data_IF_349769638674
#
_entry.id   IF_349769638674
#
_cell.length_a   1.000
_cell.length_b   1.000
_cell.length_c   1.000
_cell.angle_alpha   90.00
_cell.angle_beta   90.00
_cell.angle_gamma   90.00
#
_symmetry.space_group_name_H-M   'P 1'
#
loop_
_entity.id
_entity.type
_entity.pdbx_description
1 polymer ?
#
# COMPACT_ATOMS: atom_id res chain seq x y z
N UNK A 1 11.81 -8.91 4.25
CA UNK A 1 11.78 -7.95 3.52
C UNK A 1 10.47 -7.68 3.80
N UNK A 2 9.94 -6.42 3.56
CA UNK A 2 8.60 -5.48 3.59
C UNK A 2 7.26 -6.59 2.99
N UNK A 3 6.28 -7.13 3.66
CA UNK A 3 5.77 -7.94 3.11
C UNK A 3 4.37 -7.25 2.99
N UNK A 4 3.45 -7.11 1.78
CA UNK A 4 2.20 -6.18 1.43
C UNK A 4 1.26 -7.59 1.58
N UNK A 5 -0.23 -7.18 1.93
CA UNK A 5 -1.03 -8.16 2.06
C UNK A 5 -2.14 -7.16 1.17
N UNK A 6 -2.51 -8.01 0.08
CA UNK A 6 -3.19 -7.29 -0.66
C UNK A 6 -4.24 -8.84 -1.17
N UNK A 7 -5.79 -8.28 -1.24
CA UNK A 7 -7.16 -8.90 -1.77
C UNK A 7 -6.69 -9.29 -3.15
N UNK A 8 -6.69 -10.40 -3.38
CA UNK A 8 -6.40 -10.95 -4.88
C UNK A 8 -7.55 -10.47 -5.90
N UNK A 9 -8.88 -10.62 -5.52
CA UNK A 9 -9.75 -10.24 -6.37
C UNK A 9 -9.80 -8.69 -6.63
N UNK A 10 -9.58 -8.02 -5.74
CA UNK A 10 -9.20 -6.68 -5.83
C UNK A 10 -8.00 -5.87 -6.75
N UNK A 11 -6.63 -6.57 -6.85
CA UNK A 11 -5.82 -6.76 -7.43
C UNK A 11 -5.92 -7.11 -8.68
N UNK A 12 -6.61 -8.10 -9.10
CA UNK A 12 -6.67 -8.71 -10.70
C UNK A 12 -7.80 -7.53 -11.54
N UNK A 13 -8.85 -7.09 -10.71
CA UNK A 13 -9.85 -6.21 -10.91
C UNK A 13 -8.87 -4.51 -11.10
N UNK A 14 -7.96 -4.05 -10.44
CA UNK A 14 -7.10 -3.08 -11.13
C UNK A 14 -6.28 -3.07 -11.82
N UNK A 15 -5.41 -4.49 -12.07
CA UNK A 15 -4.54 -4.79 -12.97
C UNK A 15 -5.61 -4.95 -14.60
N UNK A 16 -7.00 -4.79 -14.68
CA UNK A 16 -7.66 -5.10 -15.27
C UNK A 16 -7.92 -6.09 -16.14
N UNK A 17 -7.10 -7.57 -15.61
CA UNK A 17 -7.00 -8.67 -16.20
C UNK A 17 -6.80 -9.92 -14.80
N UNK A 18 -7.40 -11.03 -15.30
CA UNK A 18 -7.31 -11.93 -13.90
C UNK A 18 -6.09 -12.95 -14.52
N UNK A 19 -5.64 -13.44 -13.31
CA UNK A 19 -4.11 -13.86 -13.38
C UNK A 19 -4.42 -15.38 -12.92
N UNK A 20 -3.75 -16.42 -13.49
CA UNK A 20 -3.46 -17.74 -12.31
C UNK A 20 -2.65 -17.55 -11.14
N UNK A 21 -2.49 -18.20 -10.58
CA UNK A 21 -1.88 -17.98 -9.36
C UNK A 21 -0.23 -18.12 -9.78
N UNK A 22 0.25 -19.15 -11.00
CA UNK A 22 1.50 -19.43 -11.62
C UNK A 22 1.92 -18.17 -12.59
N UNK A 23 0.83 -17.65 -13.57
CA UNK A 23 0.44 -16.33 -14.32
C UNK A 23 1.33 -14.87 -13.40
N UNK A 24 0.36 -14.86 -12.29
CA UNK A 24 0.98 -13.79 -11.27
C UNK A 24 2.19 -14.06 -10.54
N UNK A 25 2.73 -15.37 -9.85
CA UNK A 25 4.20 -15.81 -9.53
C UNK A 25 5.15 -15.12 -10.52
N UNK A 26 4.94 -15.64 -11.80
CA UNK A 26 5.93 -15.11 -13.20
C UNK A 26 5.84 -13.67 -12.98
N UNK A 27 4.66 -13.06 -13.03
CA UNK A 27 4.71 -12.10 -13.13
C UNK A 27 5.65 -10.50 -11.99
N UNK A 28 5.36 -11.43 -10.94
CA UNK A 28 5.86 -11.04 -9.61
C UNK A 28 7.42 -10.98 -9.90
N UNK A 29 7.80 -12.49 -10.36
CA UNK A 29 9.77 -12.77 -10.15
C UNK A 29 10.00 -11.78 -11.69
N UNK A 30 9.00 -11.62 -12.67
CA UNK A 30 9.82 -10.70 -14.01
C UNK A 30 10.00 -9.49 -13.25
N UNK A 31 9.06 -8.93 -12.29
CA UNK A 31 8.87 -7.62 -12.17
C UNK A 31 10.49 -7.27 -11.01
N UNK A 32 10.62 -8.68 -10.53
CA UNK A 32 11.57 -8.40 -9.25
C UNK A 32 10.92 -8.54 -7.73
N UNK A 33 9.66 -9.17 -7.54
CA UNK A 33 9.30 -9.52 -6.49
C UNK A 33 8.95 -11.09 -6.37
N UNK A 34 8.43 -11.17 -5.24
CA UNK A 34 8.31 -12.41 -4.51
C UNK A 34 6.92 -12.88 -4.17
N UNK A 35 5.99 -13.77 -4.91
CA UNK A 35 5.04 -14.45 -3.80
C UNK A 35 5.14 -15.61 -2.82
N UNK A 36 4.83 -14.97 -1.17
CA UNK A 36 5.42 -15.82 -0.20
C UNK A 36 4.63 -16.35 -0.33
N UNK A 37 2.81 -16.13 0.10
CA UNK A 37 2.45 -17.02 0.75
C UNK A 37 0.67 -16.23 -0.17
N UNK A 38 -0.11 -17.48 -0.37
CA UNK A 38 -1.62 -17.35 -0.69
C UNK A 38 -1.94 -18.03 0.59
N UNK A 39 -3.06 -16.82 1.05
CA UNK A 39 -3.79 -17.00 2.41
C UNK A 39 -5.10 -16.79 2.06
N UNK A 40 -6.38 -16.97 3.05
CA UNK A 40 -7.74 -16.62 2.99
C UNK A 40 -7.94 -16.06 4.36
N UNK A 41 -8.44 -15.39 4.41
CA UNK A 41 -9.31 -14.82 5.73
C UNK A 41 -9.55 -15.68 6.80
N UNK A 42 -10.88 -16.40 6.60
CA UNK A 42 -10.72 -17.29 7.37
C UNK A 42 -9.76 -18.86 7.58
N UNK A 43 -8.62 -18.44 6.72
CA UNK A 43 -7.43 -19.54 7.51
C UNK A 43 -6.83 -18.92 8.45
N UNK A 44 -6.49 -17.98 7.88
CA UNK A 44 -6.02 -16.85 9.28
C UNK A 44 -6.77 -16.50 10.68
N UNK A 45 -8.32 -16.31 10.13
CA UNK A 45 -8.93 -16.44 11.35
C UNK A 45 -8.80 -17.61 12.28
N UNK A 46 -9.84 -19.10 11.68
CA UNK A 46 -8.89 -20.11 11.90
C UNK A 46 -7.43 -20.30 12.95
N UNK A 47 -6.84 -20.16 12.18
CA UNK A 47 -5.49 -20.67 12.93
C UNK A 47 -4.68 -19.51 14.18
N UNK A 48 -5.53 -18.41 14.44
CA UNK A 48 -5.29 -17.22 15.19
C UNK A 48 -6.38 -17.27 16.44
N UNK A 49 -7.47 -17.41 16.12
CA UNK A 49 -8.44 -17.17 17.11
C UNK A 49 -9.87 -18.88 17.52
N UNK A 50 -9.26 -19.69 16.61
CA UNK A 50 -9.77 -21.21 16.57
C UNK A 50 -11.24 -20.97 15.21
N UNK A 51 -11.53 -22.32 15.22
CA UNK A 51 -12.40 -22.50 14.29
C UNK A 51 -13.64 -21.88 14.60
N UNK A 52 -14.56 -21.52 15.79
CA UNK A 52 -15.83 -21.21 16.43
C UNK A 52 -15.71 -19.63 15.97
N UNK A 53 -14.40 -18.93 15.81
CA UNK A 53 -14.73 -17.72 15.38
C UNK A 53 -14.74 -17.40 13.24
N UNK A 54 -14.55 -18.34 13.01
CA UNK A 54 -14.26 -18.13 11.15
C UNK A 54 -15.52 -18.51 10.68
N UNK A 55 -16.92 -18.77 11.11
CA UNK A 55 -17.91 -19.02 10.35
C UNK A 55 -18.53 -17.27 9.70
N UNK A 56 -18.07 -16.34 10.30
CA UNK A 56 -18.99 -15.13 10.11
C UNK A 56 -17.25 -14.58 8.91
N UNK A 57 -16.74 -15.09 8.68
CA UNK A 57 -14.98 -14.68 7.72
C UNK A 57 -15.49 -14.74 6.36
N UNK A 58 -14.89 -13.92 5.68
CA UNK A 58 -14.59 -14.03 4.05
C UNK A 58 -13.99 -15.08 3.94
N UNK A 59 -13.84 -15.80 2.29
CA UNK A 59 -13.43 -16.41 1.83
C UNK A 59 -12.61 -15.56 0.63
N UNK A 60 -12.07 -14.41 1.45
CA UNK A 60 -11.15 -13.48 0.12
C UNK A 60 -9.73 -13.91 0.25
N UNK A 61 -9.57 -14.27 -0.82
CA UNK A 61 -7.80 -14.53 -0.93
C UNK A 61 -7.24 -13.94 -1.29
N UNK A 62 -6.01 -13.54 -0.23
CA UNK A 62 -4.63 -12.96 0.18
C UNK A 62 -3.51 -13.46 -0.72
N UNK A 63 -2.95 -12.12 -0.96
CA UNK A 63 -1.64 -12.30 -1.39
C UNK A 63 -0.24 -11.60 -0.55
N UNK A 64 0.33 -12.29 0.14
CA UNK A 64 1.42 -12.08 0.35
C UNK A 64 3.03 -11.53 -0.41
N UNK A 65 2.87 -10.45 -0.62
CA UNK A 65 3.69 -10.20 -1.82
C UNK A 65 5.23 -9.76 -1.30
N UNK A 66 6.07 -10.54 -1.27
CA UNK A 66 7.77 -9.71 -0.32
C UNK A 66 8.13 -8.60 -1.56
N UNK A 67 8.16 -7.37 -0.87
CA UNK A 67 8.60 -6.30 -1.95
C UNK A 67 10.36 -5.56 -1.02
N UNK A 68 11.32 -5.40 -2.17
CA UNK A 68 12.25 -4.70 -1.69
C UNK A 68 12.14 -3.62 -1.12
N UNK A 69 13.03 -4.13 -0.10
CA UNK A 69 13.18 -3.10 1.58
C UNK A 69 13.38 -1.04 -0.03
N UNK A 70 14.12 -1.17 -0.59
CA UNK A 70 14.62 -0.17 -0.95
C UNK A 70 12.94 0.80 -2.53
N UNK A 71 12.17 -0.54 -2.64
CA UNK A 71 11.02 0.10 -3.07
C UNK A 71 9.67 0.76 -2.46
N UNK A 72 9.74 1.82 -1.87
CA UNK A 72 8.75 2.41 -1.15
C UNK A 72 7.76 2.90 -1.75
N UNK A 73 7.49 3.05 -2.82
CA UNK A 73 6.21 3.04 -3.62
C UNK A 73 5.81 1.97 -3.82
N UNK A 74 6.02 0.61 -3.80
CA UNK A 74 4.86 -0.91 -3.66
C UNK A 74 4.81 -1.36 -2.38
N UNK A 75 4.61 -0.23 -1.36
CA UNK A 75 4.35 -0.84 -0.21
C UNK A 75 2.66 -1.02 0.01
N UNK A 76 1.95 -0.28 -0.94
CA UNK A 76 0.53 -0.63 -0.91
C UNK A 76 0.20 -0.82 -2.81
N UNK A 77 -1.21 -1.57 -2.47
CA UNK A 77 -2.12 -1.87 -3.70
C UNK A 77 -1.99 -1.28 -4.41
N UNK A 78 -1.95 0.67 -4.55
CA UNK A 78 -1.98 1.30 -5.41
C UNK A 78 -0.99 1.75 -6.42
N UNK A 79 0.31 1.15 -5.86
CA UNK A 79 1.95 1.03 -5.86
C UNK A 79 2.23 0.07 -6.41
N UNK A 80 1.71 -1.19 -6.33
CA UNK A 80 2.18 -2.65 -6.75
C UNK A 80 1.30 -2.21 -8.32
N UNK A 81 0.42 -2.03 -8.25
CA UNK A 81 -0.62 -2.17 -9.13
C UNK A 81 -0.10 -1.11 -10.54
N UNK A 82 0.05 -0.15 -10.28
CA UNK A 82 0.64 1.15 -10.87
C UNK A 82 2.30 0.68 -11.47
N UNK A 83 3.49 0.32 -10.71
CA UNK A 83 3.92 -0.51 -11.33
C UNK A 83 4.26 -1.33 -11.85
N UNK A 84 3.43 -2.60 -11.45
CA UNK A 84 3.12 -3.50 -12.49
C UNK A 84 2.66 -2.96 -14.00
N UNK A 85 1.64 -1.90 -13.98
CA UNK A 85 1.10 -1.67 -15.38
C UNK A 85 1.75 -0.86 -15.92
N UNK A 86 2.81 0.11 -15.31
CA UNK A 86 3.95 0.61 -16.08
C UNK A 86 5.28 -0.46 -16.72
N UNK A 87 5.70 -1.43 -15.76
CA UNK A 87 6.33 -2.08 -16.33
C UNK A 87 5.52 -2.92 -17.76
N UNK A 88 4.47 -3.35 -17.81
CA UNK A 88 3.67 -4.23 -18.94
C UNK A 88 3.65 -2.53 -19.76
N UNK A 89 4.00 -1.50 -19.99
CA UNK A 89 3.88 -0.56 -20.97
C UNK A 89 2.07 -0.39 -21.05
N UNK A 90 1.53 -1.05 -20.47
CA UNK A 90 -0.16 -0.83 -19.97
C UNK A 90 -0.23 0.88 -19.97
N UNK A 91 0.53 1.49 -19.69
CA UNK A 91 0.39 2.83 -18.85
C UNK A 91 1.58 3.85 -18.79
N UNK A 92 1.25 4.67 -18.76
CA UNK A 92 2.44 5.12 -19.32
C UNK A 92 2.95 5.90 -17.75
N UNK A 93 4.02 6.26 -16.70
CA UNK A 93 4.44 6.53 -15.53
C UNK A 93 3.31 7.96 -15.30
N UNK A 94 3.14 8.06 -14.51
CA UNK A 94 1.81 9.14 -13.80
C UNK A 94 3.20 10.26 -13.80
N UNK A 95 2.71 11.90 -14.42
CA UNK A 95 3.91 12.71 -13.68
C UNK A 95 3.07 13.65 -12.69
N UNK A 96 3.61 13.87 -11.65
CA UNK A 96 2.87 14.42 -10.53
C UNK A 96 3.72 15.73 -10.16
N UNK A 97 2.25 16.52 -10.29
CA UNK A 97 2.49 17.96 -10.20
C UNK A 97 2.04 18.84 -8.55
N UNK A 98 2.39 19.59 -8.09
CA UNK A 98 2.31 20.70 -7.22
C UNK A 98 1.62 21.39 -8.02
N UNK A 99 0.05 21.71 -7.42
CA UNK A 99 -0.93 22.53 -8.11
C UNK A 99 -0.96 23.48 -6.75
N UNK A 100 -1.55 24.79 -6.99
CA UNK A 100 -1.76 25.56 -6.09
C UNK A 100 -3.31 25.58 -5.43
N UNK A 101 -3.20 26.32 -4.35
CA UNK A 101 -5.04 26.55 -4.01
C UNK A 101 -5.69 26.84 -5.12
N UNK A 102 -6.28 26.63 -5.39
CA UNK A 102 -7.77 26.59 -6.21
C UNK A 102 -8.36 28.18 -5.74
N UNK A 103 -8.46 28.13 -4.72
CA UNK A 103 -8.91 29.79 -3.32
C UNK A 103 -8.00 29.72 -2.29
N UNK A 104 -7.63 31.32 -1.83
CA UNK A 104 -6.90 31.13 -0.70
C UNK A 104 -5.70 30.77 -0.63
N UNK A 105 -4.96 31.15 0.51
CA UNK A 105 -3.75 31.16 0.88
C UNK A 105 -3.22 29.61 0.91
N UNK A 106 -2.17 29.33 0.57
CA UNK A 106 -1.69 28.20 0.96
C UNK A 106 -1.54 27.88 2.51
N UNK A 107 -1.85 26.46 2.88
CA UNK A 107 -1.75 26.26 4.11
C UNK A 107 -0.21 26.35 4.25
N UNK A 108 -0.35 26.73 5.87
CA UNK A 108 1.13 26.85 6.49
C UNK A 108 1.92 26.24 7.66
N UNK A 109 2.49 24.95 7.40
CA UNK A 109 3.11 24.48 8.92
C UNK A 109 4.02 25.46 9.11
N UNK A 110 3.92 25.57 10.50
CA UNK A 110 5.19 26.34 11.11
C UNK A 110 5.64 25.82 12.58
N UNK A 111 7.37 25.52 12.15
CA UNK A 111 8.31 24.94 13.33
C UNK A 111 8.75 26.11 14.12
N UNK A 112 8.37 26.06 15.37
CA UNK A 112 8.98 27.17 16.21
C UNK A 112 10.49 26.48 16.91
N UNK A 113 11.09 27.44 17.75
CA UNK A 113 12.36 27.13 18.33
C UNK A 113 11.98 26.04 19.47
N UNK A 114 11.37 25.53 19.70
CA UNK A 114 11.11 24.82 20.95
C UNK A 114 11.25 23.27 20.54
N UNK A 115 11.23 23.13 19.56
CA UNK A 115 10.87 22.06 18.15
C UNK A 115 12.71 21.02 18.33
N UNK A 116 13.50 22.17 18.17
CA UNK A 116 14.95 21.92 17.61
C UNK A 116 15.62 21.08 18.33
N UNK A 117 15.42 20.63 19.75
CA UNK A 117 15.80 19.86 20.92
C UNK A 117 15.58 18.68 20.25
N UNK A 118 14.11 18.20 19.90
CA UNK A 118 13.55 16.78 19.90
C UNK A 118 13.16 16.48 18.37
N UNK A 119 12.74 17.38 17.98
CA UNK A 119 11.98 17.04 16.30
C UNK A 119 12.76 18.17 15.51
N UNK A 120 13.83 18.74 14.68
CA UNK A 120 14.24 20.04 14.21
C UNK A 120 13.15 19.81 13.00
N UNK A 121 12.65 19.11 11.91
CA UNK A 121 12.06 19.21 10.82
C UNK A 121 11.17 18.46 10.64
N UNK A 122 10.03 19.00 9.75
CA UNK A 122 8.98 18.74 9.70
C UNK A 122 8.36 19.37 8.64
N UNK A 123 7.65 18.59 7.76
CA UNK A 123 7.49 19.11 6.29
C UNK A 123 5.47 17.98 5.99
N UNK A 124 5.00 18.81 5.79
CA UNK A 124 3.12 18.62 5.44
C UNK A 124 2.91 18.79 3.96
N UNK A 125 2.01 18.44 3.35
CA UNK A 125 1.54 18.54 2.18
C UNK A 125 0.04 18.21 2.46
N UNK A 126 -0.74 19.23 1.26
CA UNK A 126 -2.05 18.87 1.27
C UNK A 126 -2.45 18.30 -0.05
N UNK A 127 -3.47 17.28 -0.13
CA UNK A 127 -4.44 16.46 -1.11
C UNK A 127 -5.26 16.43 -1.07
N UNK A 128 -6.20 17.09 -2.31
CA UNK A 128 -7.64 17.96 -1.92
C UNK A 128 -8.35 17.06 -2.68
N UNK A 129 -9.82 16.78 -2.31
CA UNK A 129 -10.94 16.36 -3.62
C UNK A 129 -10.62 15.05 -3.42
N UNK A 130 -10.20 13.95 -2.25
CA UNK A 130 -10.17 12.66 -2.28
C UNK A 130 -11.10 11.91 -1.96
N UNK A 131 -11.60 11.33 -3.12
CA UNK A 131 -12.88 10.43 -2.65
C UNK A 131 -12.23 9.07 -1.98
N UNK A 132 -12.78 8.99 -0.44
CA UNK A 132 -12.47 8.21 0.19
C UNK A 132 -13.29 7.11 -0.27
N UNK A 133 -13.18 5.26 -0.11
CA UNK A 133 -13.93 4.18 0.24
C UNK A 133 -13.70 3.47 1.12
N UNK A 134 -14.33 2.19 2.11
CA UNK A 134 -13.48 2.05 2.83
C UNK A 134 -11.91 1.33 2.83
N UNK A 135 -12.11 0.45 1.48
CA UNK A 135 -10.90 -0.24 1.24
C UNK A 135 -9.83 0.82 0.71
N UNK A 136 -9.77 2.21 0.13
CA UNK A 136 -8.99 3.24 -0.17
C UNK A 136 -8.47 3.85 1.19
N UNK A 137 -9.42 3.74 2.20
CA UNK A 137 -8.83 4.30 3.88
C UNK A 137 -8.03 3.03 4.44
N UNK A 138 -8.36 2.03 4.29
CA UNK A 138 -7.47 0.80 5.37
C UNK A 138 -6.58 1.03 4.50
N UNK A 139 -6.44 0.87 2.92
CA UNK A 139 -4.57 1.07 2.02
C UNK A 139 -3.80 1.93 2.51
N UNK A 140 -4.78 3.23 2.57
CA UNK A 140 -3.99 4.60 2.94
C UNK A 140 -3.21 4.57 4.52
N UNK A 141 -4.41 4.09 5.79
CA UNK A 141 -3.52 3.64 7.04
C UNK A 141 -2.67 2.77 7.08
N UNK A 142 -2.97 1.57 6.03
CA UNK A 142 -1.79 0.65 6.32
C UNK A 142 -0.76 0.99 5.66
N UNK A 143 -0.85 1.82 4.72
CA UNK A 143 0.88 2.27 4.11
C UNK A 143 1.55 3.45 5.09
N UNK A 144 0.69 3.81 6.03
CA UNK A 144 1.30 4.78 6.81
C UNK A 144 1.71 4.16 7.92
N UNK A 145 1.45 3.10 8.37
CA UNK A 145 1.67 1.86 9.25
C UNK A 145 3.43 1.29 8.72
N UNK A 146 3.18 0.74 7.50
CA UNK A 146 4.28 0.28 6.89
C UNK A 146 5.53 0.62 6.70
N UNK A 147 5.20 2.19 6.21
CA UNK A 147 6.04 3.32 5.90
C UNK A 147 6.81 3.55 7.60
N UNK A 148 5.96 3.62 8.35
CA UNK A 148 6.68 4.06 9.88
C UNK A 148 7.06 3.09 10.80
N UNK A 149 6.81 1.88 10.22
CA UNK A 149 7.77 0.28 10.92
C UNK A 149 9.01 0.19 9.96
N UNK A 150 9.39 0.73 8.66
CA UNK A 150 10.12 0.13 7.80
C UNK A 150 11.40 1.94 8.09
N UNK A 151 10.88 2.62 7.16
CA UNK A 151 11.63 3.83 7.01
C UNK A 151 11.85 4.79 8.03
N UNK A 152 11.04 5.00 8.73
CA UNK A 152 10.87 5.89 9.88
C UNK A 152 11.31 5.18 11.01
N UNK A 153 11.90 3.76 11.11
CA UNK A 153 12.94 3.43 11.94
C UNK A 153 12.13 3.21 13.32
N UNK A 154 11.20 2.61 13.43
CA UNK A 154 9.65 2.11 14.47
C UNK A 154 9.72 2.85 15.58
N UNK A 155 9.41 4.51 15.74
CA UNK A 155 9.79 5.51 16.90
C UNK A 155 10.07 4.57 18.11
N UNK A 156 11.50 4.79 18.47
CA UNK A 156 12.02 4.21 19.57
C UNK A 156 12.34 5.27 20.77
#
# INVERSE_FOLDING_TARGET
>A
MPTVGVKRDLLFQALGRTYTDEEFDELCFEFGLELDEITSEKEIISKEKGDCKASGASEVILYKIDVPANRYDLLCLEGLVRGMQVFKNKMEAPRYRRVGPARGQPQRLVITKDTAAVRPYAVAAVLRDITFTQERYDSFIELQEKLHQNICRWAQ
#
